data_IF_225906929897
#
_entry.id   IF_225906929897
#
_cell.length_a   1.000
_cell.length_b   1.000
_cell.length_c   1.000
_cell.angle_alpha   90.00
_cell.angle_beta   90.00
_cell.angle_gamma   90.00
#
_symmetry.space_group_name_H-M   'P 1'
#
loop_
_entity.id
_entity.type
_entity.pdbx_description
1 polymer ?
#
# COMPACT_ATOMS: atom_id res chain seq x y z
N UNK A 1 8.19 -13.22 -10.05
CA UNK A 1 8.10 -11.90 -9.78
C UNK A 1 6.89 -10.96 -9.94
N UNK A 2 6.78 -10.10 -9.00
CA UNK A 2 5.16 -9.29 -9.15
C UNK A 2 5.45 -8.77 -10.46
N UNK A 3 4.63 -8.74 -11.33
CA UNK A 3 4.53 -7.38 -12.42
C UNK A 3 3.82 -6.17 -11.71
N UNK A 4 4.03 -5.14 -12.28
CA UNK A 4 3.95 -3.79 -12.30
C UNK A 4 2.20 -3.41 -11.70
N UNK A 5 1.32 -4.37 -12.33
CA UNK A 5 0.21 -4.25 -12.11
C UNK A 5 0.00 -4.96 -11.14
N UNK A 6 0.19 -6.30 -10.23
CA UNK A 6 0.33 -7.05 -9.29
C UNK A 6 0.92 -5.56 -7.81
N UNK A 7 1.84 -5.34 -8.49
CA UNK A 7 2.80 -4.28 -7.27
C UNK A 7 1.97 -3.25 -7.06
N UNK A 8 1.02 -2.73 -8.10
CA UNK A 8 0.26 -1.38 -7.85
C UNK A 8 -0.51 -1.71 -7.06
N UNK A 9 -1.51 -3.21 -7.57
CA UNK A 9 -2.59 -3.93 -6.65
C UNK A 9 -2.09 -3.96 -5.15
N UNK A 10 -1.21 -4.10 -4.52
CA UNK A 10 -0.61 -4.55 -3.60
C UNK A 10 -0.69 -3.07 -2.81
N UNK A 11 0.46 -2.21 -3.05
CA UNK A 11 0.48 -0.91 -2.76
C UNK A 11 -0.84 0.02 -2.38
N UNK A 12 -2.11 -0.15 -3.15
CA UNK A 12 -3.27 0.11 -2.95
C UNK A 12 -4.36 -0.71 -2.10
N UNK A 13 -3.64 -2.18 -1.80
CA UNK A 13 -4.21 -2.80 -0.33
C UNK A 13 -3.55 -1.80 0.71
N UNK A 14 -2.04 -1.94 0.98
CA UNK A 14 -1.44 -1.33 2.03
C UNK A 14 -1.72 -0.02 2.35
N UNK A 15 -2.38 0.95 1.49
CA UNK A 15 -3.12 2.05 1.46
C UNK A 15 -4.09 2.10 2.25
N UNK A 16 -5.18 1.15 1.23
CA UNK A 16 -6.86 1.21 1.82
C UNK A 16 -6.83 0.36 3.46
N UNK A 17 -6.03 -0.93 3.67
CA UNK A 17 -6.08 -1.78 4.53
C UNK A 17 -5.46 -1.24 5.35
N UNK A 18 -5.72 -0.65 6.54
CA UNK A 18 -4.64 -0.74 7.52
C UNK A 18 -4.05 -1.75 8.50
N UNK A 19 -4.75 -2.96 8.60
CA UNK A 19 -4.58 -3.96 9.48
C UNK A 19 -3.58 -4.52 8.48
N UNK A 20 -3.67 -4.99 7.36
CA UNK A 20 -2.64 -5.18 5.97
C UNK A 20 -1.38 -4.74 5.70
N UNK A 21 -1.77 -3.23 6.37
CA UNK A 21 0.02 -2.49 6.24
C UNK A 21 0.38 -3.09 7.48
N UNK A 22 0.19 -3.35 8.73
CA UNK A 22 1.04 -3.57 9.74
C UNK A 22 1.18 -5.11 9.34
N UNK A 23 0.93 -5.94 9.06
CA UNK A 23 1.41 -7.20 8.79
C UNK A 23 2.23 -7.31 7.72
N UNK A 24 2.14 -6.41 6.59
CA UNK A 24 2.81 -5.79 5.29
C UNK A 24 4.20 -5.41 5.83
N UNK A 25 4.03 -4.28 6.60
CA UNK A 25 5.45 -4.04 6.95
C UNK A 25 6.17 -4.50 7.96
N UNK A 26 5.99 -5.67 8.87
CA UNK A 26 6.78 -6.50 9.42
C UNK A 26 7.26 -7.65 8.28
N UNK A 27 6.14 -8.34 7.97
CA UNK A 27 6.78 -9.39 6.78
C UNK A 27 5.90 -8.86 5.18
N UNK A 28 6.53 -8.30 4.19
CA UNK A 28 6.30 -7.71 2.79
C UNK A 28 5.49 -9.04 1.86
N UNK A 29 6.88 -9.86 2.04
CA UNK A 29 6.80 -10.91 1.11
C UNK A 29 5.45 -11.88 1.67
N UNK A 30 5.55 -12.31 2.28
CA UNK A 30 4.31 -13.35 3.16
C UNK A 30 3.15 -13.00 3.10
N UNK A 31 2.67 -11.35 3.52
CA UNK A 31 1.40 -10.33 3.04
C UNK A 31 1.11 -10.19 1.53
N UNK A 32 2.10 -10.35 0.43
CA UNK A 32 2.02 -10.23 -0.30
C UNK A 32 1.51 -11.93 -1.15
N UNK A 33 1.83 -12.57 0.04
CA UNK A 33 1.74 -14.05 -0.69
C UNK A 33 0.44 -14.39 -0.37
N UNK A 34 -0.34 -13.80 0.57
CA UNK A 34 -1.72 -14.01 0.85
C UNK A 34 -2.52 -13.12 0.13
N UNK A 35 -2.10 -12.41 -0.63
CA UNK A 35 -2.59 -11.99 -1.68
C UNK A 35 -2.16 -12.06 -2.97
N UNK A 36 -1.50 -13.83 -3.23
CA UNK A 36 -1.41 -14.48 -4.07
C UNK A 36 -0.24 -13.56 -4.88
N UNK A 37 0.29 -12.68 -4.30
CA UNK A 37 1.52 -12.09 -5.14
C UNK A 37 2.75 -12.73 -5.02
N UNK A 38 3.76 -13.10 -5.84
CA UNK A 38 5.26 -13.04 -5.55
C UNK A 38 5.99 -12.01 -5.54
N UNK A 39 6.64 -11.57 -4.47
CA UNK A 39 7.29 -10.62 -4.43
C UNK A 39 9.03 -11.43 -4.69
N UNK A 40 9.64 -10.74 -5.45
CA UNK A 40 11.17 -10.91 -5.63
C UNK A 40 11.67 -10.47 -4.29
N UNK A 41 12.98 -10.89 -3.88
CA UNK A 41 14.12 -10.05 -2.98
C UNK A 41 14.43 -8.57 -2.91
N UNK A 42 14.46 -8.11 -4.45
CA UNK A 42 14.39 -6.66 -4.69
C UNK A 42 13.71 -5.98 -4.88
N UNK A 43 12.56 -6.25 -5.24
CA UNK A 43 10.94 -6.16 -4.47
C UNK A 43 11.00 -6.23 -2.91
N UNK A 44 10.90 -7.07 -2.16
CA UNK A 44 10.65 -6.69 -1.23
C UNK A 44 11.66 -5.72 -0.45
N UNK A 45 12.83 -5.38 -0.87
CA UNK A 45 14.05 -4.65 -0.59
C UNK A 45 13.04 -3.19 -0.77
N UNK A 46 13.08 -2.77 -1.54
CA UNK A 46 11.93 -1.93 -2.11
C UNK A 46 10.61 -1.49 -1.13
N UNK A 47 10.26 -2.08 -0.93
CA UNK A 47 8.98 -1.97 -0.13
C UNK A 47 9.68 -1.71 1.60
N UNK A 48 10.60 -2.78 1.73
CA UNK A 48 10.94 -2.46 3.11
C UNK A 48 11.57 -0.80 3.03
N UNK A 49 12.27 -0.18 2.25
CA UNK A 49 12.91 1.37 2.13
C UNK A 49 11.73 1.71 1.80
N UNK A 50 10.38 1.86 1.62
CA UNK A 50 9.31 2.49 1.42
C UNK A 50 8.70 3.04 2.40
N UNK A 51 8.53 3.99 3.05
CA UNK A 51 8.03 4.61 4.08
C UNK A 51 5.91 4.75 3.70
N UNK A 52 5.61 3.34 4.11
CA UNK A 52 3.70 2.87 4.18
C UNK A 52 3.41 4.57 4.92
N UNK A 53 3.83 4.88 6.13
CA UNK A 53 3.06 5.87 6.98
C UNK A 53 2.80 6.74 6.56
N UNK A 54 4.34 7.57 5.91
CA UNK A 54 4.29 9.00 5.40
C UNK A 54 3.90 8.89 4.07
N UNK A 55 3.29 7.98 3.01
CA UNK A 55 2.82 7.71 2.21
C UNK A 55 1.21 8.04 1.91
N UNK A 56 0.74 7.23 3.43
CA UNK A 56 -0.84 7.15 3.86
C UNK A 56 -0.96 8.76 4.28
N UNK A 57 -0.12 9.17 4.49
CA UNK A 57 -0.41 10.39 5.61
C UNK A 57 -0.25 11.39 5.02
N UNK A 58 0.60 11.64 3.87
CA UNK A 58 0.47 12.56 2.51
C UNK A 58 -0.87 12.16 1.59
N UNK A 59 -1.31 11.00 1.29
CA UNK A 59 -3.00 10.65 0.91
C UNK A 59 -3.90 11.18 1.73
N UNK A 60 -3.73 11.41 2.76
CA UNK A 60 -4.64 11.56 3.81
C UNK A 60 -4.83 13.32 4.26
N UNK A 61 -3.79 13.89 3.72
CA UNK A 61 -3.89 15.23 4.03
C UNK A 61 -4.06 15.98 2.56
N UNK A 62 -4.12 15.28 1.29
CA UNK A 62 -4.53 15.42 -0.03
C UNK A 62 -6.37 15.02 0.17
N UNK A 63 -6.68 14.12 0.83
CA UNK A 63 -8.13 13.43 0.69
C UNK A 63 -9.05 14.63 1.79
N UNK A 64 -8.10 15.51 2.56
CA UNK A 64 -8.44 16.41 3.46
C UNK A 64 -8.23 17.78 3.17
N UNK A 65 -7.50 18.05 1.84
CA UNK A 65 -7.04 19.54 1.10
C UNK A 65 -8.29 19.35 -0.10
N UNK A 66 -8.62 17.83 -0.61
CA UNK A 66 -9.51 17.59 -1.76
C UNK A 66 -10.93 17.44 -0.87
N UNK A 67 -11.17 18.56 -0.13
CA UNK A 67 -12.73 18.19 0.47
C UNK A 67 -13.68 17.56 -0.34
N UNK A 68 -14.30 16.83 0.08
CA UNK A 68 -15.76 16.33 -0.39
C UNK A 68 -16.13 17.17 -1.58
N UNK A 69 -16.31 16.94 -2.50
CA UNK A 69 -16.88 17.89 -3.81
C UNK A 69 -18.28 17.23 -3.60
N UNK A 70 -18.85 18.00 -2.83
CA UNK A 70 -20.71 18.13 -2.76
C UNK A 70 -21.05 17.11 -1.92
N UNK A 71 -22.57 16.87 -1.36
CA UNK A 71 -22.81 16.23 -1.12
C UNK A 71 -24.13 16.30 -2.16
N UNK A 72 -24.07 15.26 -2.83
CA UNK A 72 -25.27 15.27 -3.83
C UNK A 72 -26.60 15.40 -3.06
N UNK A 73 -27.46 16.42 -3.22
CA UNK A 73 -28.34 17.36 -2.99
C UNK A 73 -29.52 18.02 -4.19
#
# INVERSE_FOLDING_TARGET
MASKEEMERLVGKVISDGAFRQDFVKNPKASASKAGIELTSEQEASFKKADFSKMVGELEKVASKSGCLSPCM
#
